data_IF_418738355905
#
_entry.id   IF_418738355905
#
_cell.length_a   1.000
_cell.length_b   1.000
_cell.length_c   1.000
_cell.angle_alpha   90.00
_cell.angle_beta   90.00
_cell.angle_gamma   90.00
#
_symmetry.space_group_name_H-M   'P 1'
#
loop_
_entity.id
_entity.type
_entity.pdbx_description
1 polymer ?
#
# COMPACT_ATOMS: atom_id res chain seq x y z
N UNK A 1 -61.70 57.91 -27.63
CA UNK A 1 -60.29 58.40 -27.31
C UNK A 1 -59.68 58.28 -25.29
N UNK A 2 -58.66 57.77 -25.43
CA UNK A 2 -58.40 58.29 -24.07
C UNK A 2 -58.61 57.37 -22.77
N UNK A 3 -58.34 56.74 -21.95
CA UNK A 3 -57.23 56.43 -21.61
C UNK A 3 -57.19 55.62 -20.61
N UNK A 4 -56.18 54.57 -20.01
CA UNK A 4 -56.09 53.58 -18.02
C UNK A 4 -56.55 54.54 -17.43
N UNK A 5 -57.03 53.27 -16.27
CA UNK A 5 -55.65 52.95 -15.58
C UNK A 5 -56.61 51.50 -14.70
N UNK A 6 -55.44 50.78 -14.79
CA UNK A 6 -55.86 49.21 -14.25
C UNK A 6 -55.05 49.17 -12.58
N UNK A 7 -56.38 48.42 -12.35
CA UNK A 7 -55.84 47.76 -10.62
C UNK A 7 -54.33 47.53 -10.29
N UNK A 8 -53.85 48.08 -9.50
CA UNK A 8 -52.22 47.48 -9.33
C UNK A 8 -52.50 46.25 -8.22
N UNK A 9 -52.56 45.17 -7.92
CA UNK A 9 -52.08 44.20 -7.51
C UNK A 9 -50.75 43.80 -7.12
N UNK A 10 -50.12 44.41 -5.89
CA UNK A 10 -48.44 44.11 -5.40
C UNK A 10 -48.73 44.01 -4.34
N UNK A 11 -49.05 42.75 -3.36
CA UNK A 11 -49.22 42.60 -2.15
C UNK A 11 -47.95 41.29 -2.20
N UNK A 12 -46.95 41.79 -1.13
CA UNK A 12 -45.74 39.98 -0.81
C UNK A 12 -44.77 39.97 -1.34
N UNK A 13 -43.64 39.97 -1.17
CA UNK A 13 -42.08 39.31 -1.09
C UNK A 13 -42.42 37.67 -0.67
N UNK A 14 -41.65 37.20 -1.92
CA UNK A 14 -40.98 35.62 -1.62
C UNK A 14 -39.72 36.04 -1.82
N UNK A 15 -38.70 36.00 -0.51
CA UNK A 15 -37.32 35.81 -0.77
C UNK A 15 -37.16 33.98 -0.64
N UNK A 16 -37.52 33.62 -1.66
CA UNK A 16 -36.50 32.12 -1.70
C UNK A 16 -36.62 31.20 -2.81
N UNK A 17 -35.11 31.25 -3.59
CA UNK A 17 -34.84 31.00 -4.55
C UNK A 17 -33.71 30.55 -4.96
N UNK A 18 -32.93 29.74 -4.15
CA UNK A 18 -31.84 28.67 -3.89
C UNK A 18 -30.82 28.85 -5.00
N UNK A 19 -29.30 29.47 -4.35
CA UNK A 19 -28.44 29.18 -4.30
C UNK A 19 -28.65 27.59 -4.92
N UNK A 20 -28.09 27.29 -5.91
CA UNK A 20 -28.13 25.46 -5.99
C UNK A 20 -27.06 25.22 -7.66
N UNK A 21 -26.57 24.36 -6.64
CA UNK A 21 -25.36 23.81 -8.47
C UNK A 21 -23.99 24.15 -8.12
N UNK A 22 -23.16 24.26 -7.40
CA UNK A 22 -21.30 24.14 -7.31
C UNK A 22 -21.31 23.01 -6.44
N UNK A 23 -21.84 21.98 -6.80
CA UNK A 23 -20.86 20.67 -5.89
C UNK A 23 -21.34 19.06 -6.68
N UNK A 24 -20.74 18.89 -7.77
CA UNK A 24 -20.40 17.93 -8.13
C UNK A 24 -19.09 17.71 -8.66
N UNK A 25 -18.15 16.93 -7.61
CA UNK A 25 -16.95 16.31 -7.95
C UNK A 25 -17.11 15.09 -7.37
N UNK A 26 -18.21 14.06 -7.56
CA UNK A 26 -17.95 13.18 -7.27
C UNK A 26 -17.70 11.12 -7.57
N UNK A 27 -17.99 11.84 -8.60
CA UNK A 27 -18.13 10.38 -10.36
C UNK A 27 -16.43 10.46 -10.44
N UNK A 28 -15.69 10.71 -10.69
CA UNK A 28 -13.91 11.84 -11.15
C UNK A 28 -13.10 10.79 -10.01
N UNK A 29 -13.40 11.33 -9.09
CA UNK A 29 -13.05 10.95 -7.32
C UNK A 29 -13.11 9.19 -7.20
N UNK A 30 -14.05 8.80 -6.73
CA UNK A 30 -14.82 7.69 -6.56
C UNK A 30 -14.19 6.64 -7.98
N UNK A 31 -13.84 6.83 -8.77
CA UNK A 31 -13.25 6.53 -10.04
C UNK A 31 -11.17 5.98 -9.65
N UNK A 32 -11.52 6.79 -9.31
CA UNK A 32 -9.70 7.68 -8.87
C UNK A 32 -9.26 6.70 -7.50
N UNK A 33 -9.82 6.42 -6.83
CA UNK A 33 -9.71 5.75 -5.51
C UNK A 33 -9.56 4.07 -6.13
N UNK A 34 -11.11 3.90 -6.32
CA UNK A 34 -11.12 2.52 -6.78
C UNK A 34 -9.92 2.14 -7.61
N UNK A 35 -9.17 2.85 -8.96
CA UNK A 35 -7.56 2.92 -9.77
C UNK A 35 -6.82 2.58 -8.92
N UNK A 36 -6.85 3.20 -7.57
CA UNK A 36 -5.64 3.39 -6.99
C UNK A 36 -5.41 2.11 -5.81
N UNK A 37 -6.78 1.54 -5.58
CA UNK A 37 -6.73 0.47 -4.57
C UNK A 37 -6.60 -0.65 -5.74
N UNK A 38 -7.51 -0.77 -6.94
CA UNK A 38 -6.55 -1.84 -7.65
C UNK A 38 -5.26 -1.87 -8.14
N UNK A 39 -4.44 -0.81 -8.26
CA UNK A 39 -3.22 -0.99 -8.43
C UNK A 39 -2.15 -1.24 -7.31
N UNK A 40 -2.96 -1.16 -6.01
CA UNK A 40 -2.22 -1.82 -4.85
C UNK A 40 -2.07 -3.17 -4.53
N UNK A 41 -3.36 -3.64 -4.84
CA UNK A 41 -3.44 -5.17 -5.08
C UNK A 41 -2.34 -5.71 -5.80
N UNK A 42 -2.26 -5.02 -7.00
CA UNK A 42 -1.47 -5.58 -8.36
C UNK A 42 -0.21 -4.99 -8.04
N UNK A 43 0.36 -3.76 -6.78
CA UNK A 43 1.35 -4.07 -6.12
C UNK A 43 2.36 -5.03 -5.76
N UNK A 44 1.02 -5.31 -4.60
CA UNK A 44 1.05 -6.81 -3.53
C UNK A 44 1.14 -7.91 -4.15
N UNK A 45 0.73 -8.44 -5.31
CA UNK A 45 0.82 -9.83 -5.93
C UNK A 45 2.16 -10.05 -6.99
N UNK A 46 2.59 -8.42 -7.05
CA UNK A 46 4.21 -8.21 -7.88
C UNK A 46 5.42 -8.57 -6.87
N UNK A 47 4.88 -7.82 -5.69
CA UNK A 47 5.99 -7.93 -4.29
C UNK A 47 5.76 -10.05 -4.09
N UNK A 48 4.79 -10.05 -3.64
CA UNK A 48 4.46 -11.53 -3.39
C UNK A 48 5.47 -12.30 -4.82
N UNK A 49 5.23 -11.93 -5.74
CA UNK A 49 6.21 -12.88 -7.05
C UNK A 49 7.49 -12.55 -7.11
N UNK A 50 8.14 -11.05 -6.15
CA UNK A 50 9.40 -10.87 -6.97
C UNK A 50 10.06 -11.57 -5.24
N UNK A 51 9.20 -12.09 -4.31
CA UNK A 51 9.81 -12.87 -2.70
C UNK A 51 9.88 -14.08 -3.27
N UNK A 52 9.10 -14.45 -4.22
CA UNK A 52 9.33 -16.28 -4.26
C UNK A 52 10.35 -16.02 -5.36
N UNK A 53 10.61 -15.46 -6.36
CA UNK A 53 12.25 -14.98 -7.15
C UNK A 53 13.09 -14.88 -6.52
N UNK A 54 13.24 -14.17 -5.31
CA UNK A 54 14.27 -14.02 -4.34
C UNK A 54 14.59 -14.87 -3.54
N UNK A 55 13.86 -15.70 -3.36
CA UNK A 55 13.96 -16.77 -2.13
C UNK A 55 14.42 -18.10 -3.44
N UNK A 56 13.87 -18.10 -4.37
CA UNK A 56 13.78 -19.26 -5.52
C UNK A 56 15.67 -19.09 -6.00
N UNK A 57 16.34 -17.74 -6.34
CA UNK A 57 17.84 -17.72 -6.87
C UNK A 57 18.44 -17.03 -5.61
N UNK A 58 17.75 -17.32 -4.66
CA UNK A 58 18.81 -17.45 -3.85
C UNK A 58 19.92 -15.27 -3.70
N UNK A 59 18.50 -14.76 -3.18
CA UNK A 59 18.37 -13.03 -3.67
C UNK A 59 19.91 -12.42 -3.41
N UNK A 60 20.52 -12.58 -1.78
CA UNK A 60 21.32 -12.42 -1.29
C UNK A 60 22.76 -12.78 -1.71
N UNK A 61 22.42 -14.06 -1.70
CA UNK A 61 23.43 -15.11 -2.40
C UNK A 61 23.97 -16.05 -1.23
N UNK A 62 23.45 -15.91 0.24
CA UNK A 62 23.92 -16.54 1.57
C UNK A 62 23.70 -18.11 1.14
N UNK A 63 23.08 -18.58 0.11
CA UNK A 63 23.02 -19.67 -0.14
C UNK A 63 21.54 -20.76 0.86
N UNK A 64 21.00 -19.95 1.20
CA UNK A 64 20.01 -20.22 2.31
C UNK A 64 18.53 -19.67 1.42
N UNK A 65 17.65 -20.48 1.09
CA UNK A 65 16.18 -20.40 0.25
C UNK A 65 15.14 -19.24 1.44
N UNK A 66 15.76 -18.40 1.45
CA UNK A 66 15.05 -17.17 2.50
C UNK A 66 14.10 -16.36 1.64
N UNK A 67 13.52 -15.76 2.24
CA UNK A 67 12.46 -14.39 2.22
C UNK A 67 13.04 -13.07 3.12
N UNK A 68 12.74 -12.01 1.81
CA UNK A 68 13.43 -10.84 2.19
C UNK A 68 12.10 -10.08 2.96
N UNK A 69 12.21 -9.75 4.26
CA UNK A 69 11.46 -9.09 5.19
C UNK A 69 11.95 -7.61 5.85
N UNK A 70 12.87 -7.01 5.70
CA UNK A 70 13.83 -5.96 5.83
C UNK A 70 12.76 -4.63 5.10
N UNK A 71 12.57 -4.62 4.44
CA UNK A 71 11.50 -3.30 3.74
C UNK A 71 11.34 -3.48 2.29
N UNK A 72 10.35 -2.69 1.51
CA UNK A 72 10.18 -3.17 0.47
C UNK A 72 11.22 -2.80 -1.22
N UNK A 73 11.88 -1.79 -0.86
CA UNK A 73 12.88 -1.31 -1.44
C UNK A 73 14.17 -2.60 -2.20
N UNK A 74 14.00 -3.32 -0.47
CA UNK A 74 15.26 -4.36 -0.80
C UNK A 74 14.89 -5.34 -1.80
N UNK A 75 13.53 -5.61 -2.55
CA UNK A 75 13.43 -6.59 -3.60
C UNK A 75 13.80 -5.59 -5.08
N UNK A 76 14.41 -4.68 -4.57
CA UNK A 76 14.89 -3.90 -6.34
C UNK A 76 16.23 -3.79 -5.83
N UNK A 77 17.06 -3.24 -4.61
CA UNK A 77 18.42 -2.58 -4.45
C UNK A 77 19.26 -3.65 -3.27
N UNK A 78 18.37 -4.81 -2.93
CA UNK A 78 19.47 -6.01 -2.41
C UNK A 78 20.80 -6.06 -3.37
N UNK A 79 21.63 -6.37 -3.01
CA UNK A 79 23.11 -6.95 -3.42
C UNK A 79 23.32 -7.95 -3.69
N UNK A 80 23.08 -8.69 -4.50
CA UNK A 80 23.56 -10.23 -5.06
C UNK A 80 24.60 -10.09 -5.25
N UNK A 81 25.16 -11.77 -4.94
CA UNK A 81 26.67 -11.44 -5.28
C UNK A 81 27.27 -11.20 -6.49
N UNK A 82 28.53 -10.36 -5.88
CA UNK A 82 29.29 -9.59 -7.65
C UNK A 82 28.52 -7.81 -7.16
N UNK A 83 27.65 -7.68 -6.06
CA UNK A 83 27.41 -6.09 -6.15
C UNK A 83 26.37 -5.60 -6.61
N UNK A 84 25.87 -6.35 -7.80
CA UNK A 84 24.61 -5.73 -8.30
C UNK A 84 23.31 -5.54 -7.56
N UNK A 85 22.34 -4.75 -7.91
CA UNK A 85 21.08 -4.94 -6.95
C UNK A 85 20.53 -6.27 -7.80
N UNK A 86 19.09 -6.71 -6.76
CA UNK A 86 18.54 -8.07 -6.86
C UNK A 86 17.59 -7.70 -8.51
N UNK A 87 17.21 -6.56 -8.33
CA UNK A 87 16.00 -6.31 -9.15
C UNK A 87 15.16 -6.60 -9.57
N UNK A 88 14.60 -7.33 -8.38
CA UNK A 88 12.88 -8.65 -8.39
C UNK A 88 11.84 -7.92 -8.55
N UNK A 89 11.78 -6.76 -8.34
CA UNK A 89 10.77 -5.72 -8.09
C UNK A 89 10.76 -4.25 -9.21
N UNK A 90 9.99 -3.96 -9.91
CA UNK A 90 10.11 -2.57 -10.12
C UNK A 90 10.60 -1.42 -9.72
N UNK A 91 11.59 -0.69 -9.99
CA UNK A 91 11.70 0.33 -8.92
C UNK A 91 10.20 1.47 -8.55
N UNK A 92 9.67 1.24 -9.50
CA UNK A 92 8.61 2.50 -9.46
C UNK A 92 7.84 1.70 -7.84
N UNK A 93 7.28 0.58 -8.15
CA UNK A 93 6.85 -0.12 -6.57
C UNK A 93 7.66 -0.21 -5.50
N UNK A 94 8.94 -0.57 -5.91
CA UNK A 94 9.91 -0.49 -4.38
C UNK A 94 9.64 0.90 -3.96
N UNK A 95 9.97 2.23 -4.50
CA UNK A 95 10.09 3.30 -4.22
C UNK A 95 8.72 3.73 -3.48
N UNK A 96 7.82 2.96 -3.28
CA UNK A 96 6.56 3.24 -2.70
C UNK A 96 6.67 2.58 -1.39
N UNK A 97 8.08 2.37 -0.55
CA UNK A 97 8.49 2.29 0.43
C UNK A 97 8.03 3.50 1.50
N UNK A 98 7.59 3.68 2.46
CA UNK A 98 7.04 4.41 3.56
C UNK A 98 8.33 4.84 4.39
N UNK A 99 9.38 3.68 4.39
CA UNK A 99 10.06 4.32 5.46
C UNK A 99 11.28 3.29 5.20
N UNK A 100 11.78 3.27 3.98
CA UNK A 100 13.11 2.45 3.12
C UNK A 100 14.42 2.55 3.91
N UNK A 101 15.09 1.39 4.27
CA UNK A 101 16.56 1.47 4.70
C UNK A 101 17.34 2.56 4.24
N UNK A 102 18.33 3.04 5.37
CA UNK A 102 19.43 3.84 4.42
C UNK A 102 20.52 2.60 3.34
N UNK A 103 21.15 3.60 2.33
CA UNK A 103 21.82 2.65 1.71
C UNK A 103 22.57 2.23 2.89
N UNK A 104 23.32 0.96 2.13
CA UNK A 104 24.36 0.36 2.92
C UNK A 104 24.25 -0.19 4.65
N UNK A 105 22.64 -0.42 4.78
CA UNK A 105 22.05 -0.90 5.69
C UNK A 105 22.20 -2.63 5.26
N UNK A 106 22.52 -3.41 6.42
CA UNK A 106 22.50 -4.95 5.73
C UNK A 106 24.10 -5.50 5.55
N UNK A 107 23.72 -6.62 6.45
CA UNK A 107 25.79 -7.21 6.09
C UNK A 107 25.31 -8.31 4.94
N UNK A 108 23.89 -8.21 4.76
CA UNK A 108 23.99 -9.79 4.09
C UNK A 108 22.58 -10.02 3.42
N UNK A 109 22.24 -9.58 2.48
CA UNK A 109 22.73 -8.44 1.20
C UNK A 109 22.54 -7.06 1.88
N UNK A 110 23.93 -6.29 1.88
CA UNK A 110 23.80 -4.82 1.81
C UNK A 110 22.72 -4.41 1.09
N UNK A 111 22.09 -3.39 1.22
CA UNK A 111 21.43 -2.20 -0.02
C UNK A 111 22.47 -1.10 -0.84
N UNK A 112 22.79 -1.75 -1.99
CA UNK A 112 23.61 -0.86 -2.94
C UNK A 112 23.21 0.60 -3.16
N UNK A 113 21.77 1.05 -3.07
CA UNK A 113 21.54 2.51 -3.27
C UNK A 113 20.74 3.17 -2.55
N UNK A 114 20.13 4.30 -2.86
CA UNK A 114 19.00 5.15 -2.08
C UNK A 114 18.38 4.89 -3.21
N UNK A 115 16.81 4.43 -2.63
CA UNK A 115 15.55 5.06 -3.57
C UNK A 115 14.40 5.54 -2.95
N UNK A 116 14.80 7.45 -3.69
CA UNK A 116 13.82 8.09 -2.60
C UNK A 116 12.02 7.52 -2.59
N UNK A 117 11.24 7.57 -1.51
CA UNK A 117 10.55 7.28 -0.93
C UNK A 117 9.26 8.04 -1.93
N UNK A 118 8.04 7.10 -2.94
CA UNK A 118 7.39 7.65 -3.98
C UNK A 118 6.17 6.84 -3.64
N UNK A 119 4.67 7.54 -3.61
CA UNK A 119 3.88 6.29 -3.57
C UNK A 119 3.20 5.84 -4.75
N UNK A 120 2.95 4.75 -4.78
CA UNK A 120 2.51 3.99 -5.84
C UNK A 120 0.88 4.28 -6.22
N UNK A 121 1.03 5.50 -6.82
CA UNK A 121 -0.97 5.46 -6.92
C UNK A 121 -2.04 5.84 -5.84
N UNK A 122 -1.27 6.42 -5.28
CA UNK A 122 -1.94 6.71 -4.07
C UNK A 122 -1.33 5.75 -2.75
N UNK A 123 -0.94 5.01 -2.85
CA UNK A 123 -0.73 4.28 -1.76
C UNK A 123 0.93 4.01 -1.18
N UNK A 124 1.29 4.22 -0.09
CA UNK A 124 2.67 3.69 0.10
C UNK A 124 2.38 1.83 0.82
N UNK A 125 3.49 1.15 0.92
CA UNK A 125 4.04 -0.07 0.84
C UNK A 125 4.97 -0.25 1.96
N UNK A 126 4.39 -1.27 2.85
CA UNK A 126 5.49 -1.62 4.11
C UNK A 126 5.84 -2.87 4.32
N UNK A 127 6.69 -3.47 4.62
CA UNK A 127 7.31 -4.66 5.11
C UNK A 127 6.68 -4.81 6.65
N UNK A 128 6.18 -5.56 6.57
CA UNK A 128 5.46 -6.12 8.41
C UNK A 128 6.42 -6.86 8.76
N UNK A 129 6.52 -5.99 10.29
CA UNK A 129 7.42 -7.20 11.39
C UNK A 129 6.87 -8.69 11.68
N UNK A 130 7.88 -9.87 10.95
CA UNK A 130 7.60 -11.24 11.58
C UNK A 130 7.23 -11.34 12.95
N UNK A 131 6.05 -12.15 13.53
CA UNK A 131 6.30 -12.56 15.10
C UNK A 131 7.68 -12.58 15.61
N UNK A 132 8.35 -12.77 16.90
CA UNK A 132 9.03 -13.50 17.23
C UNK A 132 8.84 -14.78 17.40
N UNK A 133 9.67 -15.11 16.70
CA UNK A 133 9.23 -17.07 16.52
C UNK A 133 10.60 -17.32 17.33
N UNK A 134 10.12 -18.13 18.25
CA UNK A 134 10.69 -18.69 19.65
C UNK A 134 11.70 -19.29 18.65
N UNK A 135 12.64 -20.11 18.64
CA UNK A 135 13.58 -20.94 17.61
C UNK A 135 14.60 -20.82 17.27
N UNK A 136 15.96 -21.74 16.95
CA UNK A 136 17.17 -21.27 16.69
C UNK A 136 17.52 -21.45 15.55
N UNK A 137 16.24 -21.46 14.86
CA UNK A 137 16.39 -21.72 13.37
C UNK A 137 16.39 -20.27 12.38
N UNK A 138 16.13 -19.16 13.14
CA UNK A 138 16.35 -18.23 12.33
C UNK A 138 17.57 -18.00 12.34
N UNK A 139 18.38 -17.73 10.89
CA UNK A 139 19.51 -17.03 10.71
C UNK A 139 19.22 -15.60 10.64
N UNK A 140 17.91 -14.90 11.34
CA UNK A 140 17.74 -13.92 11.98
C UNK A 140 19.20 -12.70 11.32
N UNK A 141 19.72 -12.89 10.44
CA UNK A 141 20.19 -11.55 10.14
C UNK A 141 18.87 -10.66 9.91
N UNK A 142 18.79 -9.18 10.42
CA UNK A 142 17.40 -8.49 10.75
C UNK A 142 16.40 -8.33 10.16
N UNK A 143 16.43 -9.21 8.84
CA UNK A 143 15.63 -8.93 7.47
C UNK A 143 15.55 -9.95 6.59
N UNK A 144 16.05 -11.51 6.78
CA UNK A 144 15.90 -12.39 6.22
C UNK A 144 15.22 -13.61 6.88
N UNK A 145 14.28 -14.15 6.34
CA UNK A 145 12.91 -14.97 6.60
C UNK A 145 13.05 -16.21 6.51
N UNK A 146 12.77 -17.34 6.68
CA UNK A 146 12.81 -18.41 5.97
C UNK A 146 11.21 -19.20 6.17
N UNK A 147 10.64 -18.86 6.92
CA UNK A 147 9.02 -19.15 6.94
C UNK A 147 7.94 -18.40 6.15
N UNK A 148 8.30 -16.94 6.00
CA UNK A 148 7.18 -16.48 5.64
C UNK A 148 7.75 -14.78 5.01
N UNK A 149 6.94 -14.15 4.88
CA UNK A 149 6.76 -12.40 4.81
C UNK A 149 5.12 -11.73 4.49
N UNK A 150 5.45 -10.84 5.15
CA UNK A 150 3.66 -10.11 5.01
C UNK A 150 4.42 -8.35 4.64
N UNK A 151 3.45 -8.15 3.86
CA UNK A 151 3.34 -6.57 3.33
C UNK A 151 2.26 -6.20 3.65
N UNK A 152 2.17 -4.97 3.60
CA UNK A 152 0.93 -4.25 3.48
C UNK A 152 0.97 -2.59 2.31
N UNK A 153 -0.25 -2.67 2.32
CA UNK A 153 -0.42 -1.73 0.88
C UNK A 153 -1.45 -0.42 1.88
N UNK A 154 -0.99 1.14 2.02
CA UNK A 154 -1.93 1.61 2.62
C UNK A 154 -2.10 2.94 2.31
N UNK A 155 -3.31 3.42 1.89
CA UNK A 155 -3.49 5.15 1.35
C UNK A 155 -2.24 6.14 2.03
N UNK A 156 -1.88 6.69 1.14
CA UNK A 156 -1.13 8.04 1.24
C UNK A 156 -1.94 9.24 2.22
N UNK A 157 -3.40 8.95 2.09
CA UNK A 157 -4.14 10.03 3.33
C UNK A 157 -5.49 8.72 3.04
N UNK A 158 -5.99 8.22 4.04
CA UNK A 158 -7.25 7.69 4.50
C UNK A 158 -8.41 8.61 3.86
N UNK A 159 -9.36 8.07 3.39
CA UNK A 159 -10.61 8.60 2.80
C UNK A 159 -10.87 9.29 1.57
N UNK A 160 -9.50 9.93 1.44
CA UNK A 160 -8.99 11.02 -0.08
C UNK A 160 -8.37 9.85 -1.26
N UNK A 161 -7.08 9.23 -1.02
CA UNK A 161 -6.39 8.72 -2.17
C UNK A 161 -6.90 7.16 -2.03
N UNK A 162 -7.33 6.27 -0.60
CA UNK A 162 -7.76 4.94 -0.36
C UNK A 162 -8.39 5.18 0.82
N UNK A 163 -9.60 4.06 0.95
CA UNK A 163 -10.74 3.89 2.26
C UNK A 163 -9.91 2.28 2.53
N UNK A 164 -9.15 1.51 1.71
CA UNK A 164 -8.87 0.43 2.35
C UNK A 164 -7.28 -0.07 2.87
N UNK A 165 -6.85 -0.79 3.45
CA UNK A 165 -5.45 -1.17 3.51
C UNK A 165 -5.63 -2.25 3.23
N UNK A 166 -4.35 -2.74 2.71
CA UNK A 166 -4.22 -4.31 1.78
C UNK A 166 -2.80 -4.98 2.42
N UNK A 167 -3.43 -5.97 2.37
CA UNK A 167 -2.15 -7.18 3.05
C UNK A 167 -1.70 -8.44 2.45
N UNK A 168 -0.78 -8.70 2.24
CA UNK A 168 -0.40 -9.91 1.64
C UNK A 168 0.48 -10.47 1.83
N UNK A 169 0.49 -11.90 2.18
CA UNK A 169 1.60 -12.79 3.00
C UNK A 169 2.19 -13.94 1.96
N UNK A 170 2.77 -15.05 2.44
CA UNK A 170 3.73 -16.20 1.30
C UNK A 170 2.69 -17.10 1.02
N UNK A 171 1.30 -16.81 0.93
CA UNK A 171 0.18 -17.54 0.76
C UNK A 171 -0.28 -16.86 -0.99
N UNK A 172 0.13 -15.57 -0.92
CA UNK A 172 -0.17 -14.90 -2.23
C UNK A 172 -1.54 -14.24 -2.16
N UNK A 173 -2.41 -14.46 -1.24
CA UNK A 173 -4.13 -13.68 -1.13
C UNK A 173 -3.82 -12.22 -0.75
N UNK A 174 -4.32 -11.35 -1.70
CA UNK A 174 -4.61 -10.42 -0.78
C UNK A 174 -5.82 -10.13 0.09
N UNK A 175 -5.53 -9.54 1.03
CA UNK A 175 -6.97 -9.17 1.73
C UNK A 175 -6.61 -7.94 1.94
N UNK A 176 -8.00 -7.28 2.59
CA UNK A 176 -8.10 -6.12 2.47
C UNK A 176 -9.04 -5.85 3.84
N UNK A 177 -9.14 -4.71 4.17
CA UNK A 177 -9.64 -4.42 5.87
C UNK A 177 -10.14 -2.71 5.40
N UNK A 178 -10.89 -2.12 6.19
CA UNK A 178 -11.26 -0.60 5.64
C UNK A 178 -10.02 -0.12 6.58
N UNK A 179 -9.55 1.26 6.26
CA UNK A 179 -8.69 1.87 7.26
C UNK A 179 -9.10 2.69 8.40
N UNK A 180 -10.12 2.93 8.70
CA UNK A 180 -10.80 2.88 10.29
C UNK A 180 -11.09 1.72 10.91
N UNK A 181 -11.11 0.70 10.46
CA UNK A 181 -10.85 -0.32 11.13
C UNK A 181 -9.29 -0.77 11.19
N UNK A 182 -8.49 -0.85 10.51
CA UNK A 182 -7.09 -1.42 10.26
C UNK A 182 -6.34 -0.29 10.83
N UNK A 183 -6.81 1.03 11.26
CA UNK A 183 -5.30 1.85 10.84
C UNK A 183 -5.15 2.14 9.81
N UNK A 184 -4.70 4.18 9.84
CA UNK A 184 -4.52 4.36 8.77
C UNK A 184 -3.20 3.84 7.32
N UNK A 185 -2.69 3.30 8.67
CA UNK A 185 -1.41 2.50 8.34
C UNK A 185 -1.31 0.95 8.51
N UNK A 186 -2.42 0.71 8.75
CA UNK A 186 -2.39 -0.79 9.15
C UNK A 186 -1.77 -1.24 10.02
N UNK A 187 -1.46 -2.77 9.60
CA UNK A 187 -1.09 -3.09 11.57
C UNK A 187 1.04 -2.83 11.25
N UNK A 188 1.39 -3.48 12.31
CA UNK A 188 2.92 -2.99 12.36
C UNK A 188 3.68 -4.30 12.29
N UNK A 189 2.99 -5.34 12.35
CA UNK A 189 3.05 -6.92 12.30
C UNK A 189 2.63 -7.51 11.51
N UNK A 190 2.90 -8.89 11.50
CA UNK A 190 2.11 -10.25 11.12
C UNK A 190 0.38 -10.48 11.45
N UNK A 191 -0.59 -10.41 10.72
CA UNK A 191 -1.96 -11.38 11.48
C UNK A 191 -1.42 -12.31 12.28
N UNK A 192 -1.30 -12.28 13.99
CA UNK A 192 -0.70 -13.38 14.50
C UNK A 192 -1.89 -14.89 14.34
N UNK A 193 -3.11 -14.65 14.56
CA UNK A 193 -4.35 -15.27 14.15
C UNK A 193 -4.57 -15.95 12.64
N UNK A 194 -3.99 -15.22 12.37
CA UNK A 194 -4.12 -15.46 10.80
C UNK A 194 -5.18 -13.61 10.41
N UNK A 195 -5.14 -13.44 8.95
CA UNK A 195 -5.99 -12.24 8.50
C UNK A 195 -7.25 -12.47 8.97
N UNK A 196 -7.74 -13.53 8.18
CA UNK A 196 -9.52 -13.68 8.57
C UNK A 196 -9.81 -14.00 9.89
N UNK A 197 -9.61 -14.22 10.62
CA UNK A 197 -9.33 -14.15 12.11
C UNK A 197 -9.38 -13.11 12.67
N UNK A 198 -8.89 -12.30 12.27
CA UNK A 198 -8.55 -10.75 12.55
C UNK A 198 -9.59 -9.50 12.02
N UNK A 199 -10.17 -10.33 10.95
CA UNK A 199 -11.95 -9.53 10.91
C UNK A 199 -11.18 -9.26 9.13
N UNK A 200 -9.84 -9.41 8.64
CA UNK A 200 -9.71 -9.15 7.26
C UNK A 200 -10.42 -10.11 6.35
N UNK A 201 -10.47 -9.82 5.07
CA UNK A 201 -11.82 -10.07 3.70
C UNK A 201 -10.57 -10.35 2.29
N UNK A 202 -10.84 -11.27 1.93
CA UNK A 202 -9.64 -11.65 0.37
C UNK A 202 -10.01 -10.73 0.03
N UNK A 203 -9.16 -9.44 -1.05
CA UNK A 203 -9.11 -8.69 -2.22
C UNK A 203 -9.77 -8.74 -3.83
N UNK A 204 -11.11 -9.26 -3.61
CA UNK A 204 -11.24 -9.48 -5.41
C UNK A 204 -10.71 -8.37 -6.25
#
# INVERSE_FOLDING_TARGET
MKKSAGWGMGIAAVIAGAWLIWKLPSIGRSQAVAAGEASAIDALRRIHTAELDFRRNDGDGNGVPDFWTGDVTGLYRAAQPGGDPCAFLDPGIAAADKSPLPPGSGERPRLTAELPPKPWNGYWLRALKPFAVDGPDLDMNAWENLRGFAFVAFPVKAGESGKRVFLVREDGVVWAKDAEAAGPEGPADWPARGPEAEGWKKAE
#
